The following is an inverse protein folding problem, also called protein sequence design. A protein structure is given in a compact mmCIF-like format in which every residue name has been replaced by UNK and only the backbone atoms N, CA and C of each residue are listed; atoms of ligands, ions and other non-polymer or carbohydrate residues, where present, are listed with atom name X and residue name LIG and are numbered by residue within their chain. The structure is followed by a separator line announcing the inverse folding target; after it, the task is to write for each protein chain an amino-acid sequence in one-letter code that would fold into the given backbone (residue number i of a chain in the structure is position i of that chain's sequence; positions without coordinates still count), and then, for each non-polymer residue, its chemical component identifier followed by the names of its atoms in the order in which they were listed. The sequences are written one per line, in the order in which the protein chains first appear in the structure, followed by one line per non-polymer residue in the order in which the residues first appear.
data_IF_462209520247
#
_entry.id   IF_462209520247
#
_cell.length_a   1.000
_cell.length_b   1.000
_cell.length_c   1.000
_cell.angle_alpha   90.00
_cell.angle_beta   90.00
_cell.angle_gamma   90.00
#
_symmetry.space_group_name_H-M   'P 1'
#
loop_
_entity.id
_entity.type
_entity.pdbx_description
1 polymer ?
#
# COMPACT_ATOMS: atom_id res chain seq x y z
N UNK A 1 3.35 9.62 19.62
CA UNK A 1 4.66 10.15 19.20
C UNK A 1 4.94 10.75 17.99
N UNK A 2 5.13 12.24 17.72
CA UNK A 2 5.62 12.77 16.44
C UNK A 2 7.28 12.25 16.69
N UNK A 3 7.43 11.54 15.09
CA UNK A 3 8.94 11.22 14.77
C UNK A 3 9.07 11.74 13.43
N UNK A 4 10.33 12.24 13.16
CA UNK A 4 10.69 12.97 11.68
C UNK A 4 11.67 13.83 11.91
N UNK A 5 12.11 13.79 10.91
CA UNK A 5 13.44 15.13 10.48
C UNK A 5 12.69 16.13 9.57
N UNK A 6 13.82 17.41 9.36
CA UNK A 6 13.47 17.92 8.68
C UNK A 6 14.77 18.49 8.46
N UNK A 7 15.22 18.93 7.23
CA UNK A 7 16.14 19.04 6.23
C UNK A 7 16.33 20.83 6.14
N UNK A 8 17.28 21.67 6.73
CA UNK A 8 17.04 23.22 6.44
C UNK A 8 18.53 23.27 5.39
N UNK A 9 17.90 23.79 4.45
CA UNK A 9 18.76 24.25 3.38
C UNK A 9 19.77 25.94 3.40
N UNK A 10 19.10 26.41 5.04
CA UNK A 10 19.77 27.62 5.13
C UNK A 10 20.28 27.51 6.76
N UNK A 11 21.42 28.38 6.66
CA UNK A 11 22.09 28.77 7.85
C UNK A 11 21.16 29.66 9.10
N UNK A 12 20.43 29.45 9.88
CA UNK A 12 19.67 30.72 10.04
C UNK A 12 19.24 29.80 11.78
N UNK A 13 18.27 30.92 12.51
CA UNK A 13 17.52 30.40 13.55
C UNK A 13 16.11 29.71 13.04
N UNK A 14 15.94 28.39 13.36
CA UNK A 14 14.67 27.77 13.19
C UNK A 14 13.63 27.63 14.32
N UNK A 15 12.64 28.42 14.25
CA UNK A 15 11.40 28.05 15.27
C UNK A 15 10.49 27.16 15.10
N UNK A 16 10.29 26.51 15.61
CA UNK A 16 9.00 25.18 15.55
C UNK A 16 7.83 25.62 16.49
N UNK A 17 6.90 26.14 15.55
CA UNK A 17 5.81 26.29 15.90
C UNK A 17 4.71 24.85 16.09
N UNK A 18 3.55 24.88 17.17
CA UNK A 18 3.32 23.99 17.11
C UNK A 18 1.94 24.80 17.25
N UNK A 19 0.47 24.52 16.32
CA UNK A 19 -0.89 25.54 16.07
C UNK A 19 -1.80 24.80 15.89
N UNK A 20 -3.16 25.19 16.23
CA UNK A 20 -4.17 24.48 16.58
C UNK A 20 -5.30 25.44 16.11
N UNK A 21 -5.76 25.54 15.15
CA UNK A 21 -7.27 26.12 14.87
C UNK A 21 -8.17 26.24 15.60
N UNK A 22 -8.39 24.86 16.29
CA UNK A 22 -9.23 25.55 17.97
C UNK A 22 -8.43 25.97 19.02
N UNK A 23 -9.16 26.69 19.53
CA UNK A 23 -8.56 27.75 20.41
C UNK A 23 -8.55 27.38 21.96
N UNK A 24 -9.26 25.98 22.36
CA UNK A 24 -9.18 25.63 23.64
C UNK A 24 -9.04 23.99 23.90
N UNK A 25 -7.87 24.06 22.66
CA UNK A 25 -6.79 22.53 22.35
C UNK A 25 -5.59 23.18 23.16
N UNK A 26 -5.71 22.73 24.10
CA UNK A 26 -4.51 22.21 24.77
C UNK A 26 -3.11 21.88 24.37
N UNK A 27 -2.09 22.43 24.12
CA UNK A 27 -1.02 22.03 23.45
C UNK A 27 0.32 22.19 24.51
N UNK A 28 0.99 20.56 25.07
CA UNK A 28 1.84 20.56 25.66
C UNK A 28 2.64 19.46 24.97
N UNK A 29 4.03 19.82 24.99
CA UNK A 29 5.22 19.05 24.95
C UNK A 29 5.71 18.48 26.03
N UNK A 30 6.29 17.21 26.31
CA UNK A 30 7.05 16.78 27.71
C UNK A 30 8.19 16.76 27.18
N UNK A 31 8.57 16.20 26.35
CA UNK A 31 9.95 15.22 25.82
C UNK A 31 10.12 15.72 24.38
N UNK A 32 10.67 17.50 24.33
CA UNK A 32 11.12 17.84 22.61
C UNK A 32 12.85 17.18 23.19
N UNK A 33 13.44 16.68 22.03
CA UNK A 33 14.65 16.02 21.49
C UNK A 33 14.82 16.69 20.16
N UNK A 34 15.44 17.39 19.81
CA UNK A 34 16.23 17.75 18.88
C UNK A 34 17.50 17.28 18.86
N UNK A 35 17.87 16.34 18.14
CA UNK A 35 19.38 15.99 17.71
C UNK A 35 20.19 15.85 16.19
N UNK A 36 21.30 16.61 16.12
CA UNK A 36 21.58 16.27 15.06
C UNK A 36 21.80 14.71 14.49
N UNK A 37 21.21 14.34 13.22
CA UNK A 37 21.77 12.89 12.82
C UNK A 37 22.62 13.10 11.37
N UNK A 38 23.57 12.02 11.57
CA UNK A 38 23.80 11.80 9.94
C UNK A 38 23.23 10.78 9.05
N UNK A 39 23.24 10.90 7.68
CA UNK A 39 22.40 9.97 6.71
C UNK A 39 22.66 8.45 7.50
N UNK A 40 24.33 8.18 7.34
CA UNK A 40 24.30 6.84 7.96
C UNK A 40 23.70 6.48 9.31
N UNK A 41 23.21 7.17 10.33
CA UNK A 41 22.46 7.18 11.19
C UNK A 41 20.90 6.73 11.00
N UNK A 42 20.66 7.69 10.31
CA UNK A 42 18.80 7.43 9.52
C UNK A 42 18.73 6.23 9.44
N UNK A 43 19.76 5.73 8.44
CA UNK A 43 19.88 4.45 7.33
C UNK A 43 20.21 3.32 8.75
N UNK A 44 20.50 3.31 9.35
CA UNK A 44 20.67 2.53 10.79
C UNK A 44 19.40 2.56 11.47
N UNK A 45 19.04 3.20 11.88
CA UNK A 45 17.58 3.24 12.59
C UNK A 45 16.45 2.35 11.47
N UNK A 46 16.68 2.93 10.05
CA UNK A 46 15.82 2.43 9.47
C UNK A 46 15.71 1.00 8.88
N UNK A 47 16.89 0.29 9.16
CA UNK A 47 17.66 -1.07 9.17
C UNK A 47 17.23 -1.80 10.18
N UNK A 48 17.46 -1.24 11.34
CA UNK A 48 16.77 -1.91 12.98
C UNK A 48 15.39 -2.15 13.08
N UNK A 49 14.97 -1.28 11.94
CA UNK A 49 13.22 -1.05 12.36
C UNK A 49 12.69 -2.29 10.99
N UNK A 50 13.11 -2.56 10.12
CA UNK A 50 13.69 -3.54 9.07
C UNK A 50 13.49 -4.68 9.12
N UNK A 51 14.25 -5.20 10.43
CA UNK A 51 15.17 -6.10 11.24
C UNK A 51 13.60 -6.99 11.69
N UNK A 52 12.99 -6.14 12.37
CA UNK A 52 11.37 -6.41 13.59
C UNK A 52 10.55 -6.80 12.72
N UNK A 53 10.06 -6.12 11.31
CA UNK A 53 8.90 -6.17 10.44
C UNK A 53 9.04 -7.39 9.62
N UNK A 54 9.46 -8.60 9.98
CA UNK A 54 10.34 -9.48 8.99
C UNK A 54 8.93 -10.44 8.59
N UNK A 55 7.53 -10.42 9.05
CA UNK A 55 6.65 -12.07 7.98
C UNK A 55 5.62 -11.43 7.64
N UNK A 56 5.12 -11.56 6.20
CA UNK A 56 4.01 -11.58 5.88
C UNK A 56 3.49 -9.75 5.60
N UNK A 57 4.94 -9.39 5.19
CA UNK A 57 4.63 -7.99 4.54
C UNK A 57 3.70 -7.78 3.12
N UNK A 58 2.82 -7.61 2.95
CA UNK A 58 1.87 -7.49 1.71
C UNK A 58 2.82 -6.66 1.00
N UNK A 59 3.50 -7.19 -0.16
CA UNK A 59 4.17 -6.89 -0.70
C UNK A 59 4.40 -7.07 -2.82
N UNK A 60 3.59 -6.09 -3.41
CA UNK A 60 3.05 -6.22 -4.64
C UNK A 60 3.61 -5.25 -5.97
N UNK A 61 2.95 -5.79 -7.29
CA UNK A 61 3.09 -4.44 -8.14
C UNK A 61 2.03 -4.70 -9.01
N UNK A 62 1.26 -3.94 -9.25
CA UNK A 62 0.38 -3.29 -10.61
C UNK A 62 0.38 -4.21 -11.40
N UNK A 63 -0.62 -5.09 -12.15
CA UNK A 63 -0.75 -5.90 -13.50
C UNK A 63 -1.77 -5.25 -14.40
N UNK A 64 -1.68 -5.20 -15.64
CA UNK A 64 -2.06 -5.36 -16.44
C UNK A 64 -2.95 -6.60 -17.50
N UNK A 65 -3.79 -6.53 -18.35
CA UNK A 65 -4.27 -7.68 -19.12
C UNK A 65 -3.54 -8.67 -20.06
N UNK A 66 -2.01 -8.10 -19.89
CA UNK A 66 -1.04 -8.36 -21.52
C UNK A 66 -0.22 -9.10 -20.38
N UNK A 67 -0.45 -9.49 -18.87
CA UNK A 67 0.28 -11.11 -18.23
C UNK A 67 -0.78 -12.02 -18.80
N UNK A 68 -2.01 -12.10 -19.29
CA UNK A 68 -2.79 -13.10 -19.65
C UNK A 68 -1.91 -13.77 -20.59
N UNK A 69 -1.60 -13.46 -21.73
CA UNK A 69 -1.29 -13.96 -22.42
C UNK A 69 0.25 -14.30 -22.54
N UNK A 70 0.45 -13.65 -21.39
CA UNK A 70 2.46 -13.54 -21.62
C UNK A 70 3.12 -14.68 -20.42
N UNK A 71 3.07 -15.60 -20.66
CA UNK A 71 3.91 -16.84 -19.92
C UNK A 71 5.14 -16.16 -18.92
N UNK A 72 5.89 -15.54 -19.84
CA UNK A 72 7.53 -14.74 -19.52
C UNK A 72 6.90 -14.26 -18.47
N UNK A 73 5.84 -13.45 -18.31
CA UNK A 73 5.25 -12.22 -17.31
C UNK A 73 4.70 -13.02 -16.64
N UNK A 74 3.89 -13.90 -16.77
CA UNK A 74 3.52 -14.77 -15.55
C UNK A 74 4.27 -15.24 -14.55
N UNK A 75 5.50 -16.02 -15.15
CA UNK A 75 6.73 -16.69 -14.41
C UNK A 75 7.79 -15.44 -13.53
N UNK A 76 7.55 -14.22 -14.24
CA UNK A 76 8.35 -13.09 -13.60
C UNK A 76 7.78 -12.47 -12.54
N UNK A 77 6.24 -12.19 -12.61
CA UNK A 77 5.63 -11.68 -11.69
C UNK A 77 4.97 -12.48 -10.39
N UNK A 78 5.12 -13.61 -10.61
CA UNK A 78 3.96 -14.45 -9.84
C UNK A 78 5.25 -15.44 -8.87
N UNK A 79 6.62 -15.14 -9.10
CA UNK A 79 7.52 -15.55 -8.36
C UNK A 79 8.01 -14.11 -7.65
N UNK A 80 7.69 -13.19 -7.49
CA UNK A 80 7.94 -11.95 -6.75
C UNK A 80 7.13 -11.32 -6.31
N UNK A 81 5.52 -11.37 -6.35
CA UNK A 81 4.70 -10.41 -5.81
C UNK A 81 3.53 -11.70 -4.91
N UNK A 82 3.09 -11.03 -3.92
CA UNK A 82 1.87 -11.72 -2.96
C UNK A 82 0.73 -10.90 -3.60
N UNK A 83 1.05 -9.48 -3.56
CA UNK A 83 -0.44 -8.91 -4.02
C UNK A 83 -0.28 -8.07 -5.71
N UNK A 84 -1.70 -7.74 -5.72
CA UNK A 84 -1.62 -6.85 -7.03
C UNK A 84 -2.93 -5.59 -7.04
N UNK A 85 -2.91 -5.04 -7.97
CA UNK A 85 -4.09 -4.19 -8.09
C UNK A 85 -3.78 -4.03 -10.08
N UNK A 86 -4.88 -4.08 -10.57
CA UNK A 86 -5.33 -3.81 -11.82
C UNK A 86 -5.32 -2.38 -12.38
N UNK A 87 -4.03 -2.11 -13.46
CA UNK A 87 -3.61 -0.67 -14.17
C UNK A 87 -5.01 0.03 -14.42
N UNK A 88 -6.20 -0.40 -15.13
CA UNK A 88 -7.04 -0.02 -15.87
C UNK A 88 -8.46 -0.96 -15.65
N UNK A 89 -8.24 -2.16 -14.93
CA UNK A 89 -9.25 -3.03 -15.80
C UNK A 89 -10.60 -3.37 -14.89
N UNK A 90 -10.32 -2.47 -13.76
CA UNK A 90 -11.20 -2.31 -13.01
C UNK A 90 -11.97 -0.87 -12.70
N UNK A 91 -11.14 0.12 -13.37
CA UNK A 91 -11.83 1.60 -13.87
C UNK A 91 -12.83 1.71 -14.24
N UNK A 92 -13.64 2.94 -14.14
CA UNK A 92 -15.16 3.09 -14.73
C UNK A 92 -15.34 2.94 -16.06
N UNK A 93 -14.35 3.94 -16.64
CA UNK A 93 -13.95 4.00 -17.69
C UNK A 93 -13.35 2.80 -18.70
N UNK A 94 -13.23 1.64 -18.17
CA UNK A 94 -13.06 0.67 -18.62
C UNK A 94 -14.16 -0.71 -18.87
N UNK A 95 -14.79 -0.10 -17.55
CA UNK A 95 -15.61 -0.99 -17.58
C UNK A 95 -17.08 -0.77 -18.25
N UNK A 96 -17.56 0.48 -18.15
CA UNK A 96 -18.65 1.11 -18.93
C UNK A 96 -18.15 2.46 -19.63
N UNK A 97 -17.40 2.24 -20.35
CA UNK A 97 -17.56 3.14 -22.05
C UNK A 97 -18.90 3.80 -22.30
N UNK A 98 -19.41 2.76 -22.82
CA UNK A 98 -20.99 3.21 -23.36
C UNK A 98 -21.90 2.82 -22.09
N UNK A 99 -22.68 4.06 -21.82
CA UNK A 99 -24.25 3.71 -20.80
C UNK A 99 -25.01 2.44 -20.57
N UNK A 100 -24.81 1.75 -19.73
CA UNK A 100 -25.25 0.29 -19.84
C UNK A 100 -24.89 -0.97 -20.29
N UNK A 101 -23.77 -0.62 -20.85
CA UNK A 101 -22.72 -1.96 -21.62
C UNK A 101 -21.88 -2.11 -20.34
N UNK A 102 -22.11 -2.89 -19.44
CA UNK A 102 -20.68 -3.00 -18.50
C UNK A 102 -19.64 -4.58 -18.97
N UNK A 103 -18.61 -4.28 -19.14
CA UNK A 103 -17.51 -5.64 -19.28
C UNK A 103 -16.23 -5.51 -18.44
N UNK A 104 -16.80 -6.63 -17.93
CA UNK A 104 -15.46 -7.05 -16.56
C UNK A 104 -14.48 -8.13 -17.30
N UNK A 105 -14.39 -8.18 -18.54
CA UNK A 105 -13.98 -9.50 -18.91
C UNK A 105 -12.40 -9.96 -18.53
N UNK A 106 -11.64 -8.56 -18.70
CA UNK A 106 -9.98 -8.46 -18.69
C UNK A 106 -9.81 -8.82 -17.06
N UNK A 107 -10.71 -8.27 -16.37
CA UNK A 107 -10.71 -8.16 -14.69
C UNK A 107 -11.01 -9.29 -14.07
N UNK A 108 -12.14 -9.74 -14.97
CA UNK A 108 -12.29 -11.38 -14.48
C UNK A 108 -11.47 -12.16 -14.78
N UNK A 109 -10.64 -12.11 -15.59
CA UNK A 109 -9.52 -13.12 -16.37
C UNK A 109 -8.44 -12.61 -15.72
N UNK A 110 -8.04 -11.65 -15.34
CA UNK A 110 -7.06 -11.40 -13.84
C UNK A 110 -7.24 -11.43 -12.74
N UNK A 111 -8.12 -11.82 -11.92
CA UNK A 111 -9.10 -12.47 -10.90
C UNK A 111 -8.44 -13.82 -10.91
N UNK A 112 -9.07 -14.67 -11.65
CA UNK A 112 -9.46 -15.99 -11.77
C UNK A 112 -7.13 -16.17 -11.78
N UNK A 113 -6.57 -15.32 -12.64
CA UNK A 113 -4.94 -15.69 -12.50
C UNK A 113 -4.17 -15.34 -10.98
N UNK A 114 -5.09 -14.68 -10.48
CA UNK A 114 -4.50 -14.20 -9.62
C UNK A 114 -4.69 -15.10 -8.14
N UNK A 115 -5.79 -15.61 -8.51
CA UNK A 115 -6.60 -16.57 -7.81
C UNK A 115 -5.70 -17.98 -7.49
N UNK A 116 -5.40 -18.48 -9.06
CA UNK A 116 -4.76 -19.58 -9.23
C UNK A 116 -3.04 -19.53 -8.91
N UNK A 117 -3.09 -18.12 -8.54
CA UNK A 117 -1.33 -17.82 -8.17
C UNK A 117 -1.02 -17.31 -6.53
N UNK A 118 -2.35 -17.59 -5.78
CA UNK A 118 -2.49 -17.47 -5.13
C UNK A 118 -2.25 -16.16 -4.33
N UNK A 119 -2.36 -15.00 -5.34
CA UNK A 119 -2.03 -13.33 -5.01
C UNK A 119 -3.08 -12.71 -5.03
N UNK A 120 -3.10 -11.82 -3.52
CA UNK A 120 -4.30 -10.51 -3.24
C UNK A 120 -4.56 -9.62 -4.12
N UNK A 121 -5.69 -9.51 -4.35
CA UNK A 121 -6.08 -8.13 -5.02
C UNK A 121 -6.73 -7.13 -4.29
N UNK A 122 -6.13 -6.08 -4.64
CA UNK A 122 -6.85 -4.85 -4.01
C UNK A 122 -7.39 -4.12 -5.28
N UNK A 123 -8.70 -4.11 -5.02
CA UNK A 123 -9.92 -3.16 -6.22
C UNK A 123 -9.73 -1.63 -6.40
N UNK A 124 -9.40 -1.50 -7.69
CA UNK A 124 -8.98 -0.03 -7.89
C UNK A 124 -9.53 0.09 -9.34
N UNK A 125 -10.39 1.17 -9.19
CA UNK A 125 -11.01 2.12 -8.51
C UNK A 125 -12.68 2.48 -8.79
N UNK A 126 -13.69 2.13 -7.84
CA UNK A 126 -15.20 2.34 -7.61
C UNK A 126 -15.28 3.74 -8.31
N UNK A 127 -14.89 4.85 -7.85
CA UNK A 127 -14.94 5.97 -8.29
C UNK A 127 -13.45 6.69 -8.84
N UNK A 128 -13.33 7.53 -9.50
CA UNK A 128 -12.33 8.39 -9.40
C UNK A 128 -12.54 10.07 -9.78
N UNK A 129 -12.76 10.80 -8.94
CA UNK A 129 -12.69 11.73 -9.23
C UNK A 129 -12.25 12.87 -9.77
N UNK A 130 -11.18 12.45 -10.72
CA UNK A 130 -10.59 13.76 -11.60
C UNK A 130 -11.43 13.59 -12.86
N UNK A 131 -11.91 14.43 -13.64
CA UNK A 131 -12.67 14.88 -14.55
C UNK A 131 -11.88 14.29 -15.87
N UNK A 132 -10.46 14.25 -16.01
CA UNK A 132 -9.67 13.47 -17.05
C UNK A 132 -10.45 12.78 -17.33
N UNK A 133 -10.53 11.50 -16.23
CA UNK A 133 -11.25 10.00 -16.33
C UNK A 133 -12.19 9.57 -16.30
N UNK A 134 -13.55 10.71 -16.55
CA UNK A 134 -15.04 10.45 -16.34
C UNK A 134 -14.94 10.70 -17.72
N UNK A 135 -16.05 9.28 -18.35
CA UNK A 135 -16.44 9.32 -19.87
C UNK A 135 -17.10 10.06 -19.79
N UNK A 136 -17.15 10.79 -21.20
CA UNK A 136 -18.21 11.79 -21.53
C UNK A 136 -19.77 11.78 -21.40
N UNK A 137 -20.09 10.49 -21.52
CA UNK A 137 -21.59 10.10 -21.12
C UNK A 137 -21.94 10.37 -19.80
N UNK A 138 -20.79 10.35 -18.82
CA UNK A 138 -21.03 10.19 -17.27
C UNK A 138 -20.85 11.92 -17.37
N UNK A 139 -20.39 12.59 -17.69
CA UNK A 139 -19.70 14.09 -17.45
C UNK A 139 -20.62 14.54 -18.26
N UNK A 140 -21.97 14.67 -18.97
CA UNK A 140 -22.69 15.10 -19.39
C UNK A 140 -24.45 14.99 -18.55
N UNK A 141 -24.23 13.89 -17.72
CA UNK A 141 -25.39 13.70 -16.94
C UNK A 141 -25.93 14.88 -16.27
N UNK A 142 -27.27 15.05 -15.75
CA UNK A 142 -28.30 15.78 -14.97
C UNK A 142 -27.56 15.24 -13.52
N UNK A 143 -27.79 15.98 -12.68
CA UNK A 143 -27.40 15.65 -11.07
C UNK A 143 -28.37 14.58 -10.42
N UNK A 144 -29.20 14.20 -10.76
CA UNK A 144 -30.03 13.46 -11.09
C UNK A 144 -29.72 12.15 -11.79
N UNK A 145 -29.60 11.98 -12.68
CA UNK A 145 -29.03 10.94 -13.70
C UNK A 145 -27.76 10.45 -12.89
N UNK A 146 -27.07 11.73 -12.81
CA UNK A 146 -25.77 10.81 -12.43
C UNK A 146 -25.86 10.38 -10.95
N UNK A 147 -26.43 10.71 -9.96
CA UNK A 147 -26.94 9.69 -8.65
C UNK A 147 -27.13 8.20 -8.89
N UNK A 148 -27.98 8.39 -10.28
CA UNK A 148 -28.63 6.90 -10.66
C UNK A 148 -27.37 6.06 -11.12
N UNK A 149 -26.42 6.95 -11.64
CA UNK A 149 -25.57 6.04 -12.81
C UNK A 149 -24.13 5.85 -11.51
N UNK A 150 -23.66 6.69 -10.90
CA UNK A 150 -23.25 5.86 -9.35
C UNK A 150 -23.54 4.84 -8.71
N UNK A 151 -24.83 5.28 -8.21
CA UNK A 151 -25.27 3.98 -7.43
C UNK A 151 -25.51 2.68 -8.08
N UNK A 152 -25.59 2.84 -9.71
CA UNK A 152 -25.62 1.40 -10.59
C UNK A 152 -24.29 0.85 -10.30
N UNK A 153 -23.46 2.15 -10.89
CA UNK A 153 -21.75 1.89 -10.85
C UNK A 153 -20.93 1.07 -9.41
N UNK A 154 -21.33 1.29 -8.20
CA UNK A 154 -21.30 0.97 -6.97
C UNK A 154 -21.70 -0.08 -6.72
N UNK A 155 -22.89 -0.28 -7.27
CA UNK A 155 -23.98 -1.87 -6.89
C UNK A 155 -23.23 -2.99 -7.69
N UNK A 156 -22.25 -2.53 -9.16
CA UNK A 156 -22.05 -3.10 -10.01
C UNK A 156 -20.93 -4.03 -10.01
N UNK A 157 -20.08 -3.36 -9.41
CA UNK A 157 -18.88 -3.89 -9.25
C UNK A 157 -18.07 -4.21 -8.05
N UNK A 158 -18.70 -3.60 -6.86
CA UNK A 158 -18.60 -4.02 -6.03
C UNK A 158 -19.25 -5.27 -5.51
N UNK A 159 -20.52 -5.68 -5.92
CA UNK A 159 -21.67 -7.08 -5.48
C UNK A 159 -20.48 -7.88 -6.22
N UNK A 160 -19.93 -7.41 -7.65
CA UNK A 160 -19.65 -8.18 -8.78
C UNK A 160 -18.26 -8.74 -7.74
N UNK A 161 -17.43 -8.76 -6.93
CA UNK A 161 -16.45 -8.92 -6.24
C UNK A 161 -16.11 -8.98 -4.89
N UNK A 162 -17.17 -8.91 -4.40
CA UNK A 162 -17.61 -9.23 -3.35
C UNK A 162 -16.80 -10.38 -2.51
N UNK A 163 -16.10 -9.97 -1.42
CA UNK A 163 -15.68 -11.22 -0.97
C UNK A 163 -14.41 -11.69 -1.50
N UNK A 164 -13.88 -11.23 -2.32
CA UNK A 164 -12.86 -11.41 -4.00
C UNK A 164 -11.47 -10.94 -3.55
N UNK A 165 -11.46 -9.96 -2.62
CA UNK A 165 -10.51 -8.68 -2.70
C UNK A 165 -10.33 -8.50 -1.36
N UNK A 166 -8.73 -7.95 -1.06
CA UNK A 166 -8.76 -7.64 0.17
C UNK A 166 -8.61 -6.23 0.56
N UNK A 167 -9.08 -5.36 -0.60
CA UNK A 167 -8.94 -3.73 -0.15
C UNK A 167 -10.22 -3.65 -1.35
N UNK A 168 -10.98 -2.10 -0.97
CA UNK A 168 -11.17 -1.39 -2.32
C UNK A 168 -10.51 0.46 -1.84
N UNK A 169 -10.06 0.75 -3.14
CA UNK A 169 -10.05 2.57 -3.62
C UNK A 169 -11.34 2.80 -3.76
N UNK A 170 -12.25 3.11 -2.85
CA UNK A 170 -13.20 3.40 -3.11
C UNK A 170 -13.97 4.55 -3.88
N UNK A 171 -13.18 5.51 -3.77
CA UNK A 171 -12.88 7.33 -3.92
C UNK A 171 -11.68 7.39 -4.17
N UNK A 172 -10.92 7.53 -5.42
CA UNK A 172 -9.49 7.78 -5.53
C UNK A 172 -9.37 9.13 -5.90
N UNK A 173 -8.69 9.87 -5.41
CA UNK A 173 -7.88 11.06 -5.63
C UNK A 173 -8.94 12.46 -5.01
N UNK A 174 -9.83 12.30 -3.89
CA UNK A 174 -10.67 13.00 -4.17
C UNK A 174 -10.42 14.32 -2.63
N UNK A 175 -9.00 14.67 -2.69
CA UNK A 175 -8.52 15.93 -2.21
C UNK A 175 -8.20 16.77 -3.35
N UNK A 176 -7.79 16.05 -4.47
CA UNK A 176 -7.29 16.97 -5.51
C UNK A 176 -8.53 17.29 -6.52
N UNK A 177 -9.84 16.60 -6.70
CA UNK A 177 -10.31 16.48 -7.29
C UNK A 177 -12.19 16.25 -7.02
N UNK A 178 -12.89 16.42 -7.27
CA UNK A 178 -14.33 16.70 -6.85
C UNK A 178 -15.39 16.41 -7.75
N UNK A 179 -15.35 16.07 -9.27
CA UNK A 179 -16.26 16.26 -10.13
C UNK A 179 -17.56 15.17 -9.40
N UNK A 180 -17.68 14.53 -8.99
CA UNK A 180 -18.80 13.86 -7.89
C UNK A 180 -19.49 14.81 -6.49
N UNK A 181 -18.75 15.25 -5.80
CA UNK A 181 -19.11 16.39 -4.81
C UNK A 181 -19.59 17.61 -5.44
N UNK A 182 -18.94 17.94 -6.33
CA UNK A 182 -19.56 19.11 -6.85
C UNK A 182 -20.98 19.37 -7.93
N UNK A 183 -21.36 17.81 -8.29
CA UNK A 183 -22.77 18.19 -8.95
C UNK A 183 -23.68 17.52 -8.37
N UNK A 184 -23.47 16.82 -6.99
CA UNK A 184 -24.30 15.59 -6.22
C UNK A 184 -24.17 16.26 -4.08
N UNK A 185 -23.33 17.06 -4.04
CA UNK A 185 -23.57 17.50 -2.68
C UNK A 185 -22.07 17.32 -2.29
N UNK A 186 -21.33 17.91 -1.30
CA UNK A 186 -20.63 17.98 -0.58
C UNK A 186 -20.22 16.47 0.29
N UNK A 187 -21.21 16.16 0.66
CA UNK A 187 -21.64 14.84 1.61
C UNK A 187 -21.36 13.17 0.06
N UNK A 188 -21.45 13.38 -1.14
CA UNK A 188 -21.64 12.61 -1.86
C UNK A 188 -20.51 11.57 -1.83
N UNK A 189 -19.10 11.73 -1.84
CA UNK A 189 -18.41 10.52 -1.57
C UNK A 189 -18.68 10.07 -0.15
N UNK A 190 -18.56 10.24 1.08
CA UNK A 190 -19.14 9.97 2.58
C UNK A 190 -20.41 9.35 2.40
N UNK A 191 -21.21 9.40 1.27
CA UNK A 191 -22.30 8.25 0.83
C UNK A 191 -22.12 7.03 -0.06
N UNK A 192 -21.20 7.13 -0.54
CA UNK A 192 -20.27 6.10 -1.10
C UNK A 192 -19.82 5.15 -0.56
N UNK A 193 -19.21 5.18 0.58
CA UNK A 193 -18.38 4.83 1.31
C UNK A 193 -19.64 4.04 2.48
N UNK A 194 -20.70 5.01 2.58
CA UNK A 194 -22.10 4.48 3.26
C UNK A 194 -22.61 2.91 2.46
N UNK A 195 -22.81 3.22 0.96
CA UNK A 195 -23.20 2.42 -0.02
C UNK A 195 -22.08 0.94 0.15
N UNK A 196 -20.62 1.21 0.15
CA UNK A 196 -19.56 0.48 -0.16
C UNK A 196 -19.59 -1.04 0.62
N UNK A 197 -19.94 -0.07 2.13
CA UNK A 197 -19.90 -0.97 3.32
C UNK A 197 -21.56 -1.87 3.53
N UNK A 198 -22.38 -1.27 2.19
CA UNK A 198 -23.57 -2.09 2.69
C UNK A 198 -23.57 -3.35 1.86
N UNK A 199 -23.02 -3.33 1.10
CA UNK A 199 -22.82 -4.29 -0.17
C UNK A 199 -21.26 -5.11 0.18
N UNK A 200 -20.49 -4.59 0.61
CA UNK A 200 -19.29 -5.35 1.24
C UNK A 200 -18.39 -4.94 2.36
N UNK A 201 -19.16 -5.42 3.60
CA UNK A 201 -18.90 -4.90 4.95
C UNK A 201 -17.68 -5.71 5.84
N UNK A 202 -17.00 -6.68 4.90
CA UNK A 202 -15.75 -7.47 5.30
C UNK A 202 -14.93 -6.53 4.97
N UNK A 203 -14.39 -6.12 3.71
CA UNK A 203 -13.78 -5.68 2.83
C UNK A 203 -13.39 -4.22 3.45
N UNK A 204 -11.64 -3.69 3.49
CA UNK A 204 -11.33 -2.78 4.10
C UNK A 204 -11.52 -1.82 2.67
N UNK A 205 -12.18 -0.58 3.12
CA UNK A 205 -12.40 0.68 2.77
C UNK A 205 -11.24 1.79 1.85
N UNK A 206 -10.49 1.91 1.41
CA UNK A 206 -9.81 2.96 1.29
C UNK A 206 -10.00 4.07 0.65
N UNK A 207 -9.76 5.73 0.68
CA UNK A 207 -9.58 6.66 0.42
C UNK A 207 -8.13 6.13 -0.53
N UNK A 208 -7.97 6.78 -1.53
CA UNK A 208 -6.80 6.57 -2.27
C UNK A 208 -5.93 7.57 -2.56
N UNK A 209 -4.74 8.39 -2.63
CA UNK A 209 -4.72 9.85 -2.83
C UNK A 209 -3.09 9.78 -3.17
N UNK A 210 -2.67 10.86 -4.44
CA UNK A 210 -1.63 11.00 -4.68
C UNK A 210 -0.91 12.31 -4.01
N UNK A 211 0.65 12.70 -3.75
CA UNK A 211 1.37 13.80 -3.20
C UNK A 211 1.47 13.62 -1.64
N UNK A 212 0.60 12.76 -1.18
CA UNK A 212 0.80 12.77 0.40
C UNK A 212 1.80 12.94 1.28
N UNK A 213 2.91 12.27 0.43
CA UNK A 213 3.98 11.79 1.05
C UNK A 213 5.15 12.24 -0.36
N UNK A 214 4.91 12.19 -1.64
CA UNK A 214 5.74 13.03 -2.61
C UNK A 214 6.24 14.37 -2.52
N UNK A 215 5.45 15.21 -1.82
CA UNK A 215 5.39 17.01 -2.50
C UNK A 215 5.14 17.14 -1.52
N UNK A 216 5.82 17.98 -0.30
CA UNK A 216 5.52 19.00 0.69
C UNK A 216 5.61 20.03 0.26
N UNK A 217 4.79 20.71 -0.88
CA UNK A 217 4.37 22.13 -1.73
C UNK A 217 2.99 22.08 -2.07
N UNK A 218 2.69 20.38 -2.29
CA UNK A 218 1.27 20.20 -2.41
C UNK A 218 0.43 20.87 -1.03
N UNK A 219 -0.27 22.09 -1.33
CA UNK A 219 -0.94 21.90 0.08
C UNK A 219 -2.86 21.58 -0.14
N UNK A 220 -3.10 20.59 -1.42
CA UNK A 220 -4.00 19.93 -1.40
C UNK A 220 -4.06 18.94 -0.17
N UNK A 221 -3.40 17.86 -0.43
CA UNK A 221 -3.16 16.40 -0.25
C UNK A 221 -2.17 16.43 0.59
N UNK A 222 -1.40 17.51 1.60
CA UNK A 222 -1.11 17.24 3.14
C UNK A 222 -1.62 16.53 3.93
N UNK A 223 -1.50 15.85 5.02
CA UNK A 223 -1.77 15.09 5.71
C UNK A 223 -2.65 14.79 6.78
N UNK A 224 -2.98 16.28 6.99
CA UNK A 224 -4.06 16.86 7.60
C UNK A 224 -5.43 16.96 7.19
N UNK A 225 -5.27 17.48 5.77
CA UNK A 225 -6.54 17.64 4.86
C UNK A 225 -6.88 16.16 4.81
N UNK A 226 -6.11 15.40 4.62
CA UNK A 226 -6.23 13.87 4.22
C UNK A 226 -6.71 13.26 5.48
N UNK A 227 -6.52 13.90 6.60
CA UNK A 227 -7.42 13.28 8.06
C UNK A 227 -8.33 13.75 8.30
N UNK A 228 -8.69 15.42 7.60
CA UNK A 228 -9.77 15.84 7.60
C UNK A 228 -10.78 15.07 7.06
N UNK A 229 -10.19 15.19 5.68
CA UNK A 229 -11.31 14.12 4.60
C UNK A 229 -11.60 12.71 5.20
N UNK A 230 -10.87 11.90 5.57
CA UNK A 230 -11.46 11.04 6.41
C UNK A 230 -12.22 10.81 7.64
N UNK A 231 -12.63 12.26 8.74
CA UNK A 231 -13.46 12.83 9.80
C UNK A 231 -14.51 12.50 8.66
N UNK A 232 -14.24 13.42 7.84
CA UNK A 232 -16.00 13.73 7.42
C UNK A 232 -16.33 12.40 6.69
N UNK A 233 -15.71 11.20 6.24
CA UNK A 233 -16.53 10.34 5.50
C UNK A 233 -16.77 9.32 6.57
N UNK A 234 -16.18 9.75 7.94
CA UNK A 234 -16.69 8.06 8.96
C UNK A 234 -17.81 9.63 9.80
N UNK A 235 -17.66 10.78 9.38
CA UNK A 235 -18.59 11.42 10.07
C UNK A 235 -20.23 11.60 9.64
N UNK A 236 -20.06 10.78 8.24
CA UNK A 236 -21.56 10.85 7.72
C UNK A 236 -22.44 9.38 8.24
N UNK A 237 -23.79 9.74 8.36
CA UNK A 237 -24.98 8.68 9.28
C UNK A 237 -24.49 7.59 8.39
N UNK A 238 -24.53 6.56 9.76
CA UNK A 238 -23.88 4.90 9.21
C UNK A 238 -22.76 4.79 8.53
N UNK A 239 -21.78 5.58 9.20
CA UNK A 239 -20.41 5.15 8.70
C UNK A 239 -19.41 4.92 9.70
N UNK A 240 -20.45 4.93 10.88
CA UNK A 240 -19.46 4.98 12.19
C UNK A 240 -18.75 4.05 12.63
N UNK A 241 -19.09 2.15 11.90
CA UNK A 241 -18.20 1.11 11.53
C UNK A 241 -17.54 0.75 10.77
N UNK A 242 -17.19 2.01 9.96
CA UNK A 242 -16.07 1.82 8.33
C UNK A 242 -15.02 1.00 9.13
N UNK A 243 -14.78 0.04 8.50
CA UNK A 243 -13.35 -0.26 8.12
C UNK A 243 -12.63 0.28 7.37
N UNK A 244 -11.97 1.31 7.61
CA UNK A 244 -10.96 2.20 6.32
C UNK A 244 -9.82 1.98 6.25
N UNK A 245 -9.60 2.78 5.67
CA UNK A 245 -7.51 2.11 5.22
C UNK A 245 -7.40 3.59 4.67
N UNK A 246 -5.90 4.09 5.10
CA UNK A 246 -5.01 5.27 4.06
C UNK A 246 -4.74 4.58 3.23
N UNK A 247 -4.72 4.98 1.61
CA UNK A 247 -4.31 4.89 0.45
C UNK A 247 -3.24 6.03 0.17
N UNK A 248 -2.01 5.81 0.17
CA UNK A 248 -0.94 6.68 -0.92
C UNK A 248 -0.64 6.69 -1.92
N UNK A 249 -0.57 6.99 -2.77
CA UNK A 249 -0.50 6.41 -4.03
C UNK A 249 0.96 6.18 -3.95
N UNK A 250 2.11 7.11 -3.80
CA UNK A 250 3.01 7.39 -3.97
C UNK A 250 4.32 7.50 -5.05
N UNK A 251 3.58 8.43 -6.85
CA UNK A 251 4.22 8.91 -7.21
C UNK A 251 5.30 9.61 -7.79
N UNK A 252 6.61 9.57 -7.02
CA UNK A 252 7.59 10.38 -6.82
C UNK A 252 8.11 11.05 -8.37
N UNK A 253 7.58 12.30 -8.05
CA UNK A 253 8.03 13.22 -9.64
C UNK A 253 9.27 14.22 -9.29
N UNK A 254 9.80 14.19 -7.60
CA UNK A 254 10.87 14.94 -7.31
C UNK A 254 12.15 13.79 -6.52
N UNK A 255 13.12 14.54 -6.68
CA UNK A 255 14.18 13.68 -5.55
C UNK A 255 13.67 13.39 -4.02
N UNK A 256 13.19 12.02 -3.38
CA UNK A 256 12.80 12.00 -2.21
C UNK A 256 13.11 12.42 -0.93
N UNK A 257 12.11 13.39 -0.40
CA UNK A 257 12.04 13.86 1.02
C UNK A 257 12.11 12.86 2.01
N UNK A 258 13.12 12.22 2.50
CA UNK A 258 12.68 10.82 3.49
C UNK A 258 12.02 11.28 4.90
N UNK A 259 13.15 12.44 5.50
CA UNK A 259 12.45 13.20 6.44
C UNK A 259 10.74 13.36 6.58
N UNK A 260 10.44 14.36 5.53
CA UNK A 260 8.74 14.54 4.94
C UNK A 260 8.00 13.14 5.01
N UNK A 261 8.40 12.17 4.07
CA UNK A 261 7.80 10.90 3.98
C UNK A 261 7.57 10.19 5.31
N UNK A 262 8.36 10.29 6.35
CA UNK A 262 8.46 9.70 7.85
C UNK A 262 7.27 10.70 8.40
N UNK A 263 7.44 11.97 8.44
CA UNK A 263 6.48 12.85 9.52
C UNK A 263 5.20 12.99 8.79
N UNK A 264 5.21 12.55 7.57
CA UNK A 264 3.53 12.42 6.45
C UNK A 264 2.74 11.17 7.24
N UNK A 265 3.96 10.05 7.38
CA UNK A 265 3.10 8.56 7.70
C UNK A 265 3.08 8.89 9.17
N UNK A 266 3.75 9.60 10.37
CA UNK A 266 3.54 9.57 11.72
C UNK A 266 1.88 10.44 11.94
N UNK A 267 2.61 11.10 11.38
CA UNK A 267 0.72 12.39 11.45
C UNK A 267 -0.75 11.38 10.56
N UNK A 268 -0.10 11.09 9.54
CA UNK A 268 -1.38 9.89 9.26
C UNK A 268 -1.79 8.81 9.87
N UNK A 269 -0.38 8.11 10.73
CA UNK A 269 -0.76 6.78 11.38
C UNK A 269 -1.46 7.32 12.87
N UNK A 270 -1.64 8.79 13.07
CA UNK A 270 -2.27 9.37 14.38
C UNK A 270 -4.09 9.04 14.54
N UNK A 271 -4.59 8.12 13.37
CA UNK A 271 -5.97 8.13 12.35
C UNK A 271 -6.30 6.34 13.39
N UNK A 272 -5.02 5.91 13.90
CA UNK A 272 -5.01 4.20 13.66
C UNK A 272 -5.75 3.35 12.68
N UNK A 273 -5.48 3.50 11.62
CA UNK A 273 -5.71 3.14 10.08
C UNK A 273 -5.03 2.78 9.35
N UNK A 274 -5.19 1.24 8.90
CA UNK A 274 -3.85 0.87 8.08
C UNK A 274 -3.48 2.02 6.86
N UNK A 275 -1.80 1.40 6.84
CA UNK A 275 -1.55 2.54 5.46
C UNK A 275 -1.37 1.69 4.80
N UNK A 276 -1.52 2.10 3.45
CA UNK A 276 -1.27 1.32 2.42
C UNK A 276 -0.46 2.16 1.25
N UNK A 277 0.99 1.63 0.80
CA UNK A 277 1.05 2.09 -0.26
C UNK A 277 1.17 1.53 -1.52
N UNK A 278 -0.02 2.35 -2.34
CA UNK A 278 -0.66 1.59 -3.36
C UNK A 278 -0.22 1.56 -4.93
N UNK A 279 0.15 2.57 -5.04
CA UNK A 279 1.36 3.04 -6.54
C UNK A 279 2.34 3.27 -6.84
N UNK A 280 3.05 2.55 -5.50
CA UNK A 280 4.34 3.62 -5.97
C UNK A 280 5.50 3.32 -7.01
N UNK A 281 5.95 4.45 -7.71
CA UNK A 281 6.42 4.69 -8.87
C UNK A 281 7.88 5.80 -8.40
N UNK A 282 8.97 5.72 -9.28
CA UNK A 282 10.01 6.73 -9.18
C UNK A 282 10.03 7.41 -10.70
N UNK A 283 10.07 8.85 -10.61
CA UNK A 283 10.22 9.21 -12.65
C UNK A 283 11.02 8.91 -13.25
N UNK A 284 10.96 8.67 -14.22
CA UNK A 284 12.16 8.11 -15.14
C UNK A 284 13.16 9.38 -16.05
N UNK A 285 12.83 10.63 -15.86
CA UNK A 285 13.55 11.62 -15.93
C UNK A 285 14.51 11.99 -14.92
N UNK A 286 14.80 11.14 -13.90
CA UNK A 286 16.06 11.08 -13.24
C UNK A 286 17.32 10.24 -14.02
N UNK A 287 17.15 9.83 -15.01
CA UNK A 287 17.54 8.43 -15.01
C UNK A 287 17.50 7.38 -14.72
N UNK A 288 18.05 5.74 -14.74
CA UNK A 288 18.20 4.88 -14.44
C UNK A 288 18.90 5.21 -13.34
N UNK A 289 20.18 4.88 -13.03
CA UNK A 289 20.59 4.60 -11.53
C UNK A 289 20.27 5.89 -10.62
N UNK A 290 19.45 7.44 -10.99
CA UNK A 290 18.88 7.76 -10.06
C UNK A 290 17.66 7.53 -9.62
N UNK A 291 17.00 6.78 -10.43
CA UNK A 291 15.50 6.32 -10.55
C UNK A 291 16.08 5.03 -9.58
N UNK A 292 16.56 3.93 -9.57
CA UNK A 292 16.98 3.08 -8.60
C UNK A 292 17.07 3.60 -7.09
N UNK A 293 17.96 4.41 -7.66
CA UNK A 293 18.89 4.65 -5.79
C UNK A 293 17.68 5.47 -4.90
N UNK A 294 16.89 6.24 -5.65
CA UNK A 294 15.77 6.60 -5.21
C UNK A 294 14.30 5.78 -4.66
N UNK A 295 14.15 5.08 -5.52
CA UNK A 295 13.45 3.60 -5.42
C UNK A 295 13.27 2.68 -4.18
N UNK A 296 15.42 2.54 -3.83
CA UNK A 296 15.84 1.58 -3.08
C UNK A 296 15.39 2.79 -1.52
N UNK A 297 15.85 4.13 -1.43
CA UNK A 297 15.72 5.01 -0.25
C UNK A 297 14.05 5.07 -0.14
N UNK A 298 13.49 5.29 -0.65
CA UNK A 298 11.67 5.31 -0.64
C UNK A 298 11.00 3.66 -0.06
N UNK A 299 11.48 2.77 -0.63
CA UNK A 299 11.43 1.60 -0.18
C UNK A 299 11.48 0.88 1.38
N UNK A 300 12.86 1.53 1.11
CA UNK A 300 13.89 1.26 3.03
C UNK A 300 12.89 1.82 3.67
N UNK A 301 12.74 2.94 3.73
CA UNK A 301 11.81 3.95 4.43
C UNK A 301 10.17 3.89 5.04
N UNK A 302 9.47 3.51 3.71
CA UNK A 302 8.33 3.27 3.78
C UNK A 302 8.17 1.52 4.77
N UNK A 303 9.18 0.63 4.13
CA UNK A 303 8.84 -0.35 4.66
C UNK A 303 9.43 -0.82 6.20
N UNK A 304 10.22 0.86 6.61
CA UNK A 304 10.72 0.96 8.23
C UNK A 304 9.81 1.36 8.41
N UNK A 305 8.91 2.01 8.58
CA UNK A 305 7.93 2.33 9.05
C UNK A 305 6.94 1.37 9.65
N UNK A 306 6.51 1.62 11.35
CA UNK A 306 5.45 0.43 11.97
C UNK A 306 4.18 0.61 11.83
N UNK A 307 3.50 1.34 10.84
CA UNK A 307 2.45 1.79 10.63
C UNK A 307 1.89 1.44 9.33
N UNK A 308 2.97 0.95 8.06
CA UNK A 308 2.53 1.05 6.73
C UNK A 308 2.59 -0.92 7.05
N UNK A 309 1.44 -0.86 6.03
CA UNK A 309 1.06 -2.32 6.51
C UNK A 309 0.68 -3.01 5.22
N UNK A 310 1.24 -2.48 3.93
CA UNK A 310 2.02 -3.10 2.14
C UNK A 310 2.19 -2.20 1.45
N UNK A 311 2.20 -2.56 0.69
CA UNK A 311 3.51 -1.96 -0.70
C UNK A 311 2.95 -2.65 -2.05
N UNK A 312 2.27 -2.01 -2.65
CA UNK A 312 2.15 -1.76 -4.27
C UNK A 312 2.77 -1.17 -5.06
N UNK A 313 3.71 -1.73 -6.14
CA UNK A 313 4.52 -0.79 -7.00
C UNK A 313 3.61 -0.87 -8.00
N UNK A 314 3.54 0.49 -9.17
CA UNK A 314 3.16 0.90 -10.03
C UNK A 314 4.07 0.99 -11.71
N UNK A 315 4.22 -0.65 -11.28
CA UNK A 315 5.26 -1.50 -12.15
C UNK A 315 4.66 -2.04 -13.50
N UNK A 316 3.36 -2.17 -13.80
CA UNK A 316 3.13 -3.01 -14.86
C UNK A 316 3.25 -2.68 -16.07
N UNK A 317 3.34 -3.91 -17.01
CA UNK A 317 4.44 -4.03 -18.01
C UNK A 317 3.59 -3.75 -19.05
N UNK A 318 3.49 -2.92 -20.05
CA UNK A 318 2.87 -3.30 -21.39
C UNK A 318 3.55 -3.12 -22.82
N UNK A 319 3.37 -3.34 -23.77
CA UNK A 319 4.01 -3.32 -25.19
C UNK A 319 4.36 -1.52 -25.40
N UNK A 320 5.98 -1.65 -25.39
CA UNK A 320 5.90 -0.18 -25.50
C UNK A 320 6.72 0.34 -23.64
N UNK A 321 6.82 -0.19 -22.97
CA UNK A 321 7.12 -0.38 -21.61
C UNK A 321 5.58 0.03 -20.59
N UNK A 322 6.75 0.52 -19.53
CA UNK A 322 5.78 0.92 -18.16
C UNK A 322 5.66 2.53 -18.33
N UNK A 323 4.21 3.11 -17.30
CA UNK A 323 3.94 4.31 -17.48
C UNK A 323 5.28 4.93 -17.08
N UNK A 324 5.95 4.90 -15.65
CA UNK A 324 7.26 5.69 -15.66
C UNK A 324 8.11 4.65 -14.93
N UNK A 325 7.44 3.54 -14.38
CA UNK A 325 9.01 2.98 -13.79
C UNK A 325 8.69 1.42 -14.34
N UNK A 326 9.73 0.88 -15.22
CA UNK A 326 9.29 -1.00 -15.50
C UNK A 326 10.36 -1.08 -14.48
N UNK A 327 10.28 -2.75 -13.99
CA UNK A 327 10.87 -3.21 -13.34
C UNK A 327 11.94 -4.32 -13.78
N UNK A 328 11.61 -4.60 -15.68
CA UNK A 328 11.92 -5.52 -16.39
C UNK A 328 11.88 -5.06 -17.50
N UNK A 329 13.14 -5.63 -19.07
CA UNK A 329 12.99 -5.17 -20.12
C UNK A 329 11.85 -6.10 -21.07
N UNK A 330 11.24 -5.82 -21.99
CA UNK A 330 10.71 -6.88 -22.64
C UNK A 330 11.05 -8.75 -22.47
N UNK A 331 12.00 -8.69 -22.68
CA UNK A 331 12.64 -9.91 -22.52
C UNK A 331 12.68 -10.29 -21.00
N UNK A 332 11.91 -9.47 -20.03
CA UNK A 332 12.13 -10.76 -18.69
C UNK A 332 13.30 -10.02 -17.83
N UNK A 333 14.70 -9.44 -18.38
CA UNK A 333 15.65 -9.28 -17.81
C UNK A 333 15.39 -8.02 -17.02
N UNK A 334 16.03 -8.24 -15.51
CA UNK A 334 16.30 -6.74 -14.68
C UNK A 334 16.75 -5.64 -15.25
N UNK A 335 15.77 -4.65 -15.10
CA UNK A 335 16.29 -3.04 -15.18
C UNK A 335 16.89 -3.18 -13.66
N UNK A 336 17.85 -1.69 -13.70
CA UNK A 336 18.52 -1.21 -12.45
C UNK A 336 17.06 -1.21 -10.95
N UNK A 337 16.13 -0.70 -11.62
CA UNK A 337 14.73 -0.89 -10.25
C UNK A 337 14.01 -2.40 -10.22
N UNK A 338 14.49 -3.00 -11.11
CA UNK A 338 14.25 -4.51 -10.82
C UNK A 338 14.94 -5.26 -9.88
N UNK A 339 16.37 -4.67 -9.87
CA UNK A 339 17.34 -5.57 -9.42
C UNK A 339 17.04 -4.89 -7.61
N UNK A 340 16.62 -4.04 -7.47
CA UNK A 340 16.43 -3.15 -6.69
C UNK A 340 15.76 -3.77 -5.49
N UNK A 341 14.22 -4.39 -6.11
CA UNK A 341 13.50 -4.76 -5.76
C UNK A 341 13.99 -6.32 -5.75
N UNK A 342 14.29 -7.08 -6.20
CA UNK A 342 15.18 -8.46 -5.95
C UNK A 342 15.88 -8.18 -4.76
N UNK A 343 16.87 -7.67 -5.09
CA UNK A 343 17.38 -7.42 -3.55
C UNK A 343 16.56 -6.86 -2.07
N UNK A 344 16.04 -6.22 -2.36
CA UNK A 344 15.17 -5.53 -1.28
C UNK A 344 13.99 -7.32 -0.70
N UNK A 345 13.79 -7.85 -1.75
CA UNK A 345 12.84 -8.81 -1.31
C UNK A 345 13.92 -10.07 -0.87
N UNK A 346 14.92 -10.16 -1.00
CA UNK A 346 16.18 -10.84 -0.69
C UNK A 346 16.65 -10.41 0.86
N UNK A 347 16.74 -9.63 1.32
CA UNK A 347 17.21 -9.03 2.00
C UNK A 347 16.08 -9.04 3.49
N UNK A 348 14.77 -8.62 3.04
CA UNK A 348 13.70 -8.67 3.64
C UNK A 348 12.82 -10.04 4.02
N UNK A 349 12.78 -11.25 2.53
CA UNK A 349 12.36 -12.36 2.88
C UNK A 349 13.49 -13.58 3.27
N UNK A 350 14.51 -12.92 3.76
CA UNK A 350 15.33 -14.07 4.24
C UNK A 350 15.55 -14.49 5.60
N UNK A 351 14.59 -15.35 5.92
CA UNK A 351 14.66 -15.74 7.27
C UNK A 351 14.28 -17.33 7.15
N UNK A 352 14.89 -18.64 6.23
CA UNK A 352 14.63 -19.82 6.83
C UNK A 352 15.91 -19.77 7.33
N UNK A 353 15.42 -19.99 8.61
CA UNK A 353 16.47 -20.20 9.60
C UNK A 353 17.21 -21.85 9.64
N UNK A 354 17.93 -21.88 8.79
CA UNK A 354 18.12 -23.26 8.56
C UNK A 354 19.47 -23.61 9.24
N UNK A 355 19.68 -24.90 9.84
CA UNK A 355 20.96 -25.38 10.61
C UNK A 355 20.61 -26.75 10.90
N UNK A 356 21.62 -27.32 11.90
CA UNK A 356 21.79 -28.58 12.07
C UNK A 356 21.50 -28.42 14.10
N UNK A 357 21.08 -29.24 14.79
CA UNK A 357 20.55 -29.60 16.19
C UNK A 357 22.50 -29.28 16.50
N UNK A 358 22.42 -28.62 17.60
CA UNK A 358 23.65 -28.70 18.50
C UNK A 358 24.00 -30.54 19.65
N UNK A 359 25.09 -30.30 20.22
CA UNK A 359 25.16 -31.47 20.47
C UNK A 359 24.27 -32.22 21.70
N UNK A 360 23.71 -31.15 22.03
CA UNK A 360 22.42 -31.29 23.64
C UNK A 360 20.86 -31.92 22.47
N UNK A 361 20.83 -31.80 21.57
CA UNK A 361 19.89 -31.84 20.33
C UNK A 361 18.87 -30.80 20.48
N UNK A 362 19.48 -29.30 20.18
CA UNK A 362 18.53 -27.92 20.16
C UNK A 362 18.80 -27.29 19.26
N UNK A 363 18.32 -26.70 18.38
CA UNK A 363 18.38 -25.76 17.43
C UNK A 363 17.68 -24.83 17.72
N UNK A 364 18.36 -23.79 17.88
CA UNK A 364 17.76 -22.28 18.42
C UNK A 364 17.33 -21.47 17.31
N UNK A 365 16.45 -20.73 16.65
CA UNK A 365 16.26 -20.03 15.91
C UNK A 365 15.23 -18.81 16.32
N UNK A 366 15.76 -17.44 16.41
CA UNK A 366 15.18 -16.66 16.71
C UNK A 366 13.54 -16.29 15.42
N UNK A 367 12.60 -16.81 15.57
CA UNK A 367 11.08 -16.60 15.06
C UNK A 367 10.08 -15.38 15.05
N UNK A 368 9.86 -14.32 14.49
CA UNK A 368 8.98 -13.36 14.86
C UNK A 368 7.67 -14.35 14.64
N UNK A 369 7.04 -12.81 14.67
CA UNK A 369 5.35 -13.62 14.57
C UNK A 369 5.18 -13.54 13.27
N UNK A 370 3.99 -14.64 12.93
CA UNK A 370 3.49 -15.74 11.74
C UNK A 370 3.08 -16.84 11.85
N UNK A 371 2.70 -16.96 10.95
CA UNK A 371 2.51 -18.65 10.47
C UNK A 371 3.66 -19.56 9.66
N UNK A 372 4.01 -20.59 10.89
CA UNK A 372 5.40 -21.15 10.07
C UNK A 372 4.74 -22.66 9.64
N UNK A 373 5.85 -23.30 8.70
CA UNK A 373 5.92 -24.36 9.05
C UNK A 373 7.37 -25.15 8.59
N UNK A 374 7.54 -25.67 10.04
CA UNK A 374 8.90 -26.74 10.04
C UNK A 374 9.16 -27.54 9.72
N UNK A 375 10.38 -28.06 9.01
CA UNK A 375 11.22 -29.11 8.12
C UNK A 375 12.29 -29.80 9.12
N UNK A 376 11.74 -31.35 9.64
CA UNK A 376 12.89 -32.16 10.49
C UNK A 376 13.31 -33.09 9.71
N UNK A 377 14.48 -33.21 9.10
CA UNK A 377 15.46 -33.97 8.57
C UNK A 377 16.03 -34.79 9.56
N UNK A 378 16.21 -36.03 9.73
CA UNK A 378 17.36 -37.10 10.04
C UNK A 378 17.31 -38.38 10.00
N UNK A 379 18.79 -38.36 9.43
CA UNK A 379 19.07 -39.38 8.62
C UNK A 379 18.69 -40.75 8.96
N UNK A 380 18.20 -41.39 9.91
CA UNK A 380 17.57 -42.48 10.16
C UNK A 380 16.00 -42.77 10.10
N UNK A 381 15.49 -41.14 9.62
CA UNK A 381 14.47 -41.56 9.39
C UNK A 381 13.80 -42.01 8.08
N UNK A 382 12.61 -42.99 7.57
CA UNK A 382 12.14 -43.54 6.83
C UNK A 382 11.37 -42.92 5.58
N UNK A 383 10.94 -41.30 6.31
CA UNK A 383 10.24 -40.51 5.51
C UNK A 383 11.48 -38.90 5.14
N UNK A 384 11.53 -38.68 4.13
CA UNK A 384 12.40 -37.09 3.34
C UNK A 384 12.41 -36.19 4.76
N UNK A 385 11.30 -36.04 5.64
CA UNK A 385 11.22 -35.11 6.61
C UNK A 385 9.85 -35.30 7.19
N UNK A 386 9.94 -34.78 9.14
CA UNK A 386 8.97 -34.41 9.89
C UNK A 386 8.38 -32.93 8.96
N UNK A 387 7.20 -33.04 8.61
CA UNK A 387 7.02 -31.07 8.94
C UNK A 387 5.64 -30.93 10.33
N UNK A 388 5.85 -29.87 10.51
CA UNK A 388 4.80 -29.25 11.27
C UNK A 388 4.78 -27.59 11.59
N UNK A 389 3.80 -27.89 11.70
CA UNK A 389 3.27 -26.07 11.57
C UNK A 389 3.10 -25.45 13.07
N UNK A 390 3.40 -24.03 12.96
CA UNK A 390 2.69 -23.47 14.50
C UNK A 390 2.39 -22.04 14.17
N UNK A 391 2.57 -21.10 14.80
CA UNK A 391 1.95 -19.66 14.70
C UNK A 391 2.79 -19.23 15.69
N UNK A 392 3.79 -17.96 15.82
CA UNK A 392 4.18 -17.20 16.74
C UNK A 392 3.11 -16.16 16.57
N UNK A 393 2.59 -15.78 18.24
CA UNK A 393 1.50 -14.44 18.11
C UNK A 393 2.59 -13.41 18.81
N UNK A 394 1.75 -12.55 18.72
CA UNK A 394 2.11 -11.88 19.69
C UNK A 394 1.70 -11.59 21.03
N UNK A 395 2.78 -11.47 22.08
CA UNK A 395 2.23 -11.26 23.76
C UNK A 395 1.70 -9.84 23.91
N UNK A 396 0.68 -8.93 24.39
CA UNK A 396 0.63 -7.39 24.41
C UNK A 396 1.61 -7.26 25.56
N UNK A 397 2.37 -7.47 25.83
CA UNK A 397 3.01 -7.11 27.35
C UNK A 397 4.76 -7.52 27.55
N UNK A 398 5.69 -6.21 27.07
CA UNK A 398 6.86 -6.72 27.63
C UNK A 398 7.46 -7.79 27.24
N UNK A 399 8.03 -7.80 26.51
CA UNK A 399 9.59 -8.64 26.39
C UNK A 399 9.70 -10.11 27.13
N UNK A 400 8.77 -11.00 26.75
CA UNK A 400 8.82 -12.27 27.91
C UNK A 400 9.60 -12.95 26.46
N UNK A 401 10.47 -13.61 26.44
CA UNK A 401 11.41 -14.64 25.17
C UNK A 401 10.63 -15.86 25.81
N UNK A 402 9.48 -16.16 24.49
CA UNK A 402 8.47 -17.48 24.34
C UNK A 402 9.51 -18.80 24.07
N UNK A 403 10.21 -19.48 24.73
CA UNK A 403 10.52 -20.60 23.85
C UNK A 403 9.97 -21.69 23.64
N UNK A 404 9.49 -22.02 22.38
CA UNK A 404 8.86 -22.91 21.93
C UNK A 404 9.67 -24.46 22.00
N UNK A 405 9.49 -25.68 22.83
CA UNK A 405 9.89 -26.95 22.82
C UNK A 405 9.63 -27.95 21.79
N UNK A 406 10.04 -27.87 20.73
CA UNK A 406 9.33 -29.01 19.68
C UNK A 406 10.33 -30.24 19.84
N UNK A 407 9.84 -31.09 20.49
CA UNK A 407 10.68 -32.61 21.03
C UNK A 407 9.93 -32.87 19.76
N UNK A 408 11.22 -33.88 18.96
CA UNK A 408 10.62 -34.58 18.15
C UNK A 408 11.30 -36.32 18.86
#
# INVERSE_FOLDING_TARGET
MLKGGLNVNVSGLAELYFESKNTSVEIWADSISLQPFTQDQWSSHQDQSIEKKKLSFPFGSAINKNILTNTAYQNWFTSRFTVTTFENEMKWYTNEPVPGQENYKDADALLQFAKQHSIAVRGHTVLWEDPNYIQGWVASLSPRDLAIAVDKRINSIMSKYKGQLIAWDVVNENLHSSFFESKLGQSASASFYNRAQRIDAATTLFLNEYNTIEDNRDDLSKPDNYLRKLREIRGFPGNNNLTLGIGLQGHFSNPPNLPYIRASIDILASASLPIWITELDVANNFGEQAQAEYLEQILRELHAHPKVSGIVLWSALAPGGCYRMCLTDDNFNNLATGNVVDKLRQEWGSNSSEGTTDTNGFFEASLFHGDYKVKISHPTMTSPFLAQSFKVVSTDHRSEQTTLLLKV
#
